data_IF_339834479321
#
_entry.id   IF_339834479321
#
_cell.length_a   1.000
_cell.length_b   1.000
_cell.length_c   1.000
_cell.angle_alpha   90.00
_cell.angle_beta   90.00
_cell.angle_gamma   90.00
#
_symmetry.space_group_name_H-M   'P 1'
#
loop_
_entity.id
_entity.type
_entity.pdbx_description
1 polymer ?
#
# COMPACT_ATOMS: atom_id res chain seq x y z
N UNK A 1 -13.01 14.44 -23.73
CA UNK A 1 -13.30 13.67 -22.78
C UNK A 1 -12.25 13.22 -21.87
N UNK A 2 -12.72 13.01 -20.98
CA UNK A 2 -11.27 12.89 -19.58
C UNK A 2 -10.76 12.00 -20.37
N UNK A 3 -9.65 11.65 -20.27
CA UNK A 3 -8.49 10.12 -20.89
C UNK A 3 -8.89 9.28 -19.17
N UNK A 4 -9.82 8.02 -19.16
CA UNK A 4 -9.86 7.22 -18.59
C UNK A 4 -8.61 6.97 -17.50
N UNK A 5 -7.38 6.78 -18.10
CA UNK A 5 -6.44 6.42 -17.40
C UNK A 5 -5.80 7.56 -16.03
N UNK A 6 -6.14 8.32 -16.42
CA UNK A 6 -5.93 9.51 -15.67
C UNK A 6 -6.58 9.85 -14.66
N UNK A 7 -7.74 9.55 -14.81
CA UNK A 7 -8.83 9.41 -14.00
C UNK A 7 -8.33 8.36 -12.41
N UNK A 8 -7.68 7.21 -13.33
CA UNK A 8 -7.64 6.21 -12.35
C UNK A 8 -6.47 6.31 -11.55
N UNK A 9 -5.40 7.07 -12.19
CA UNK A 9 -4.14 7.57 -11.62
C UNK A 9 -4.54 8.36 -10.64
N UNK A 10 -5.01 9.59 -11.14
CA UNK A 10 -5.29 10.44 -9.93
C UNK A 10 -6.46 10.06 -8.69
N UNK A 11 -7.45 9.25 -8.98
CA UNK A 11 -7.90 8.26 -8.06
C UNK A 11 -6.99 7.43 -6.63
N UNK A 12 -5.85 7.00 -7.43
CA UNK A 12 -5.33 6.06 -6.89
C UNK A 12 -4.02 6.91 -5.86
N UNK A 13 -3.61 8.12 -6.98
CA UNK A 13 -2.40 9.08 -5.99
C UNK A 13 -3.09 9.68 -4.96
N UNK A 14 -4.43 10.37 -5.02
CA UNK A 14 -5.69 11.29 -4.10
C UNK A 14 -5.60 10.22 -3.11
N UNK A 15 -6.22 8.86 -3.34
CA UNK A 15 -6.13 7.92 -2.35
C UNK A 15 -4.85 7.80 -1.49
N UNK A 16 -3.57 7.70 -2.02
CA UNK A 16 -2.47 7.86 -1.37
C UNK A 16 -2.41 8.97 -0.71
N UNK A 17 -2.53 10.33 -0.94
CA UNK A 17 -1.99 11.32 -0.27
C UNK A 17 -2.78 11.71 0.76
N UNK A 18 -4.36 11.21 0.60
CA UNK A 18 -5.55 11.22 2.15
C UNK A 18 -5.18 10.01 3.13
N UNK A 19 -4.65 8.84 2.51
CA UNK A 19 -4.06 7.96 3.49
C UNK A 19 -2.79 8.65 4.23
N UNK A 20 -1.48 9.22 3.31
CA UNK A 20 -0.32 9.26 3.95
C UNK A 20 -0.71 10.91 5.33
N UNK A 21 -1.64 11.49 4.63
CA UNK A 21 -2.80 12.89 5.56
C UNK A 21 -3.35 12.26 6.94
N UNK A 22 -3.99 11.14 6.69
CA UNK A 22 -4.96 11.25 8.09
C UNK A 22 -3.99 10.29 8.51
N UNK A 23 -2.95 9.04 8.66
CA UNK A 23 -1.86 8.00 9.16
C UNK A 23 -1.54 8.89 10.18
N UNK A 24 -0.98 10.32 9.98
CA UNK A 24 -0.18 11.41 10.81
C UNK A 24 -0.56 10.98 12.38
N UNK A 25 -2.33 11.54 12.14
CA UNK A 25 -3.40 12.09 13.12
C UNK A 25 -4.06 10.72 13.38
N UNK A 26 -4.18 9.26 13.07
CA UNK A 26 -4.99 8.52 12.86
C UNK A 26 -5.41 7.96 14.25
N UNK A 27 -4.46 8.13 15.25
CA UNK A 27 -4.58 7.95 16.88
C UNK A 27 -4.61 9.30 17.69
N UNK A 28 -4.68 10.37 17.15
CA UNK A 28 -5.23 11.55 18.00
C UNK A 28 -6.46 12.11 18.21
N UNK A 29 -6.67 12.27 19.23
CA UNK A 29 -8.16 13.40 19.44
C UNK A 29 -8.15 14.58 18.47
N UNK A 30 -9.25 15.14 18.31
CA UNK A 30 -9.22 16.50 17.67
C UNK A 30 -8.35 17.33 18.24
N UNK A 31 -8.43 17.58 19.81
CA UNK A 31 -7.87 18.58 20.33
C UNK A 31 -6.35 18.75 20.48
N UNK A 32 -6.06 17.15 20.50
CA UNK A 32 -4.55 17.05 20.16
C UNK A 32 -4.13 17.47 19.18
N UNK A 33 -4.74 16.91 17.91
CA UNK A 33 -4.55 17.44 16.44
C UNK A 33 -4.61 19.35 16.30
N UNK A 34 -5.37 19.76 17.29
CA UNK A 34 -5.30 21.38 17.09
C UNK A 34 -4.17 21.96 17.80
N UNK A 35 -4.12 21.19 18.81
CA UNK A 35 -2.85 21.70 19.84
C UNK A 35 -1.95 21.58 18.92
N UNK A 36 -1.14 20.71 18.40
CA UNK A 36 0.12 20.23 17.19
C UNK A 36 -0.27 21.03 16.01
N UNK A 37 -1.39 21.03 15.39
CA UNK A 37 -0.98 21.85 14.22
C UNK A 37 -1.97 22.98 13.86
N UNK A 38 -2.74 22.92 14.64
CA UNK A 38 -3.44 24.62 15.21
C UNK A 38 -4.74 24.06 14.55
N UNK A 39 -6.12 25.62 14.93
CA UNK A 39 -7.20 25.41 15.00
C UNK A 39 -8.04 24.41 13.29
N UNK A 40 -7.02 24.52 12.57
CA UNK A 40 -7.35 24.35 11.02
C UNK A 40 -6.92 22.60 10.96
N UNK A 41 -5.86 22.08 11.95
CA UNK A 41 -5.49 20.65 12.04
C UNK A 41 -4.56 20.46 10.71
N UNK A 42 -4.55 19.17 10.58
CA UNK A 42 -3.62 18.54 9.60
C UNK A 42 -3.66 19.54 8.21
N UNK A 43 -3.07 20.17 7.82
CA UNK A 43 -3.01 20.69 6.34
C UNK A 43 -2.04 20.58 4.95
N UNK A 44 -0.80 19.96 5.54
CA UNK A 44 0.41 19.78 5.03
C UNK A 44 0.73 18.16 5.15
N UNK A 45 1.07 17.43 4.36
CA UNK A 45 1.83 16.07 4.80
C UNK A 45 2.98 16.65 5.49
N UNK A 46 3.04 15.36 6.70
CA UNK A 46 4.25 15.34 7.68
C UNK A 46 5.44 14.44 6.84
N UNK A 47 6.51 15.17 6.75
CA UNK A 47 7.78 13.92 6.84
C UNK A 47 8.36 13.09 7.42
N UNK A 48 8.27 12.04 7.17
CA UNK A 48 9.75 11.18 8.19
C UNK A 48 10.74 11.49 7.87
N UNK A 49 11.46 11.65 9.53
CA UNK A 49 12.69 12.27 9.25
C UNK A 49 13.60 10.88 9.03
N UNK A 50 13.01 9.86 8.97
CA UNK A 50 14.08 8.95 8.35
C UNK A 50 14.42 8.64 7.19
N UNK A 51 13.06 8.61 6.79
CA UNK A 51 12.82 8.04 5.31
C UNK A 51 13.01 9.50 4.32
N UNK A 52 12.53 10.69 4.79
CA UNK A 52 12.50 11.87 4.17
C UNK A 52 11.05 12.07 3.23
N UNK A 53 10.63 11.26 3.57
CA UNK A 53 8.77 10.92 2.41
C UNK A 53 7.75 10.75 4.07
N UNK A 54 6.69 11.19 3.18
CA UNK A 54 5.37 11.20 3.66
C UNK A 54 4.89 10.01 3.66
N UNK A 55 5.28 9.10 5.14
CA UNK A 55 4.14 7.56 5.31
C UNK A 55 3.27 7.06 4.76
N UNK A 56 2.70 6.00 3.92
CA UNK A 56 1.54 5.60 3.63
C UNK A 56 1.06 4.72 5.07
N UNK A 57 -0.51 4.39 5.09
CA UNK A 57 -0.78 2.88 6.31
C UNK A 57 -0.89 1.58 5.11
N UNK A 58 -1.04 1.26 5.81
CA UNK A 58 -1.53 -0.22 5.18
C UNK A 58 -2.94 -0.21 4.07
N UNK A 59 -3.70 0.83 4.29
CA UNK A 59 -4.43 1.19 3.69
C UNK A 59 -4.44 1.15 1.85
N UNK A 60 -3.25 2.44 1.51
CA UNK A 60 -2.26 2.05 0.19
C UNK A 60 -1.68 1.13 0.15
N UNK A 61 -0.99 0.64 1.35
CA UNK A 61 0.03 -0.39 0.78
C UNK A 61 -0.78 -1.51 0.34
N UNK A 62 -2.30 -1.93 1.10
CA UNK A 62 -2.83 -3.17 0.42
C UNK A 62 -4.19 -2.92 -0.85
N UNK A 63 -4.17 -1.52 -0.79
CA UNK A 63 -4.53 -0.71 -2.33
C UNK A 63 -3.77 -1.26 -3.27
N UNK A 64 -2.44 -1.50 -3.17
CA UNK A 64 -1.45 -1.54 -4.43
C UNK A 64 -1.67 -2.69 -4.70
N UNK A 65 -1.29 -3.85 -3.50
CA UNK A 65 -1.58 -4.88 -3.36
C UNK A 65 -2.50 -6.03 -4.39
N UNK A 66 -3.96 -5.25 -3.62
CA UNK A 66 -5.21 -5.76 -4.23
C UNK A 66 -4.83 -5.35 -5.94
N UNK A 67 -4.34 -4.52 -6.53
CA UNK A 67 -4.40 -4.80 -7.73
C UNK A 67 -3.61 -5.01 -8.49
N UNK A 68 -2.37 -5.28 -8.10
CA UNK A 68 -1.20 -5.99 -8.57
C UNK A 68 -2.07 -7.68 -8.37
N UNK A 69 -2.29 -7.97 -7.37
CA UNK A 69 -3.33 -9.27 -7.35
C UNK A 69 -4.26 -9.26 -8.45
N UNK A 70 -5.07 -8.32 -8.67
CA UNK A 70 -5.77 -8.47 -9.71
C UNK A 70 -5.31 -8.08 -11.22
N UNK A 71 -4.63 -8.05 -11.48
CA UNK A 71 -3.56 -8.00 -12.92
C UNK A 71 -3.25 -8.86 -13.23
N UNK A 72 -2.04 -9.30 -12.09
CA UNK A 72 -2.05 -11.15 -11.93
C UNK A 72 -2.76 -12.12 -12.05
N UNK A 73 -4.30 -12.10 -12.14
CA UNK A 73 -5.03 -12.81 -12.34
C UNK A 73 -5.42 -12.82 -13.39
N UNK A 74 -5.63 -11.46 -13.68
CA UNK A 74 -6.29 -10.97 -15.23
C UNK A 74 -5.09 -11.49 -15.94
N UNK A 75 -3.90 -11.91 -16.27
CA UNK A 75 -3.27 -12.33 -17.09
C UNK A 75 -3.05 -13.49 -16.70
N UNK A 76 -3.09 -14.25 -15.62
CA UNK A 76 -2.97 -15.71 -15.60
C UNK A 76 -4.26 -16.33 -16.17
N UNK A 77 -5.51 -15.58 -16.38
CA UNK A 77 -6.87 -16.13 -16.42
C UNK A 77 -6.64 -15.91 -18.34
N UNK A 78 -5.95 -14.66 -18.73
CA UNK A 78 -6.41 -14.38 -19.80
C UNK A 78 -4.82 -15.33 -20.99
N UNK A 79 -3.86 -15.58 -20.02
CA UNK A 79 -3.08 -16.31 -21.08
C UNK A 79 -3.34 -18.38 -21.02
N UNK A 80 -4.12 -18.49 -20.00
CA UNK A 80 -4.18 -20.11 -19.37
C UNK A 80 -5.13 -20.69 -18.86
N UNK A 81 -6.73 -19.88 -19.05
CA UNK A 81 -7.63 -20.34 -18.62
C UNK A 81 -7.65 -20.81 -17.47
N UNK A 82 -7.07 -20.21 -16.72
CA UNK A 82 -6.92 -20.85 -15.34
C UNK A 82 -6.44 -19.37 -14.76
N UNK A 83 -7.62 -19.47 -13.41
CA UNK A 83 -7.45 -18.56 -12.46
C UNK A 83 -8.75 -18.16 -11.65
N UNK A 84 -8.62 -17.66 -10.41
CA UNK A 84 -9.85 -16.87 -9.92
C UNK A 84 -9.43 -15.39 -9.45
N UNK A 85 -10.10 -14.78 -9.57
CA UNK A 85 -9.72 -13.22 -9.24
C UNK A 85 -9.18 -13.01 -7.61
N UNK A 86 -10.44 -14.05 -6.81
CA UNK A 86 -9.99 -13.67 -5.42
C UNK A 86 -8.59 -14.75 -4.75
N UNK A 87 -8.95 -15.98 -5.22
CA UNK A 87 -7.84 -16.79 -4.74
C UNK A 87 -6.58 -16.75 -5.60
N UNK A 88 -6.27 -16.89 -6.83
CA UNK A 88 -5.11 -17.04 -7.31
C UNK A 88 -4.26 -15.57 -7.67
N UNK A 89 -4.96 -14.35 -7.31
CA UNK A 89 -4.58 -13.34 -7.28
C UNK A 89 -4.22 -12.18 -5.72
N UNK A 90 -5.22 -11.74 -5.55
CA UNK A 90 -5.75 -11.07 -4.41
C UNK A 90 -5.08 -11.61 -3.12
N UNK A 91 -5.30 -13.19 -3.29
CA UNK A 91 -5.04 -14.02 -2.08
C UNK A 91 -3.81 -13.93 -1.17
N UNK A 92 -2.59 -14.42 -3.00
CA UNK A 92 -1.67 -14.56 -3.18
C UNK A 92 -0.66 -13.06 -2.60
N UNK A 93 -1.12 -11.93 -3.30
CA UNK A 93 -0.62 -10.84 -3.06
C UNK A 93 -0.54 -10.31 -1.76
N UNK A 94 -1.81 -10.58 -0.74
CA UNK A 94 -2.04 -9.93 0.50
C UNK A 94 -1.08 -11.30 1.27
N UNK A 95 -0.23 -12.22 1.35
CA UNK A 95 0.46 -12.95 1.53
C UNK A 95 1.67 -12.46 1.58
N UNK A 96 2.24 -11.79 0.45
CA UNK A 96 3.12 -11.25 0.36
C UNK A 96 3.42 -9.70 1.26
N UNK A 97 2.09 -9.22 0.61
CA UNK A 97 2.04 -7.78 1.56
C UNK A 97 2.73 -8.34 3.30
N UNK A 98 1.60 -9.83 3.99
CA UNK A 98 2.16 -9.60 5.16
C UNK A 98 3.46 -10.43 5.52
N UNK A 99 4.49 -10.84 4.35
CA UNK A 99 5.82 -10.74 4.49
C UNK A 99 6.35 -9.63 4.62
N UNK A 100 6.05 -8.50 3.62
CA UNK A 100 6.51 -7.20 3.83
C UNK A 100 6.47 -6.70 4.92
N UNK A 101 5.57 -6.97 6.16
CA UNK A 101 5.09 -6.69 7.16
C UNK A 101 5.84 -7.27 8.11
N UNK A 102 5.99 -8.76 8.54
CA UNK A 102 6.24 -9.87 9.10
C UNK A 102 7.51 -9.91 9.14
N UNK A 103 8.40 -10.22 7.58
CA UNK A 103 9.53 -10.56 7.61
C UNK A 103 9.60 -12.37 7.68
N UNK A 104 8.14 -12.75 8.05
CA UNK A 104 7.74 -14.53 8.04
C UNK A 104 7.28 -14.51 7.15
N UNK A 105 7.88 -15.96 6.26
CA UNK A 105 6.80 -16.74 5.53
C UNK A 105 6.55 -17.89 5.82
N UNK A 106 4.93 -17.21 5.45
CA UNK A 106 4.07 -18.68 5.71
C UNK A 106 4.21 -19.43 5.06
N UNK A 107 4.46 -20.57 4.70
CA UNK A 107 4.78 -22.01 4.39
C UNK A 107 4.80 -22.59 2.58
N UNK A 108 3.87 -21.48 2.12
CA UNK A 108 3.17 -21.25 0.40
C UNK A 108 3.92 -20.92 0.09
N UNK A 109 4.81 -19.88 -0.07
CA UNK A 109 5.36 -18.90 -1.09
C UNK A 109 6.51 -19.07 -1.26
N UNK A 110 7.12 -20.18 -1.70
CA UNK A 110 8.67 -20.62 -1.98
C UNK A 110 9.51 -20.33 -3.31
N UNK A 111 8.17 -20.06 -4.09
CA UNK A 111 8.60 -20.41 -5.43
C UNK A 111 8.65 -19.20 -6.58
N UNK A 112 7.95 -17.69 -5.61
CA UNK A 112 7.68 -16.70 -6.30
C UNK A 112 8.34 -15.38 -6.25
N UNK A 113 9.52 -15.37 -5.05
CA UNK A 113 9.45 -14.35 -4.25
C UNK A 113 11.21 -13.71 -4.95
N UNK A 114 11.51 -15.31 -5.45
CA UNK A 114 12.98 -14.69 -6.45
C UNK A 114 12.63 -13.24 -7.63
N UNK A 115 11.37 -13.01 -7.58
CA UNK A 115 11.20 -12.13 -8.90
C UNK A 115 11.17 -10.76 -8.41
N UNK A 116 10.91 -10.59 -6.71
CA UNK A 116 10.23 -9.65 -5.55
C UNK A 116 11.68 -8.51 -5.34
N UNK A 117 12.67 -9.10 -5.86
CA UNK A 117 14.21 -8.25 -4.96
C UNK A 117 14.40 -7.06 -6.31
N UNK A 118 14.28 -7.60 -7.56
CA UNK A 118 14.54 -6.47 -8.64
C UNK A 118 13.03 -5.78 -8.92
N UNK A 119 12.02 -5.65 -8.54
CA UNK A 119 10.73 -4.47 -8.96
C UNK A 119 10.79 -3.91 -7.47
N UNK A 120 10.85 -4.35 -6.36
CA UNK A 120 10.28 -4.01 -4.93
C UNK A 120 11.38 -3.05 -3.90
N UNK A 121 12.61 -3.39 -4.52
CA UNK A 121 13.96 -2.53 -4.26
C UNK A 121 13.52 -0.94 -3.67
N UNK A 122 12.70 -0.11 -4.54
CA UNK A 122 12.36 1.20 -4.70
C UNK A 122 11.16 1.38 -3.35
N UNK A 123 10.11 0.67 -3.55
CA UNK A 123 9.27 0.16 -2.59
C UNK A 123 8.96 0.28 -1.15
N UNK A 124 10.56 -0.87 -0.65
CA UNK A 124 10.43 -0.86 0.34
C UNK A 124 10.97 -0.28 1.25
N UNK A 125 11.68 0.78 0.34
CA UNK A 125 12.19 1.90 1.53
C UNK A 125 10.90 3.13 1.69
N UNK A 126 9.36 2.84 1.31
CA UNK A 126 8.64 3.81 1.50
C UNK A 126 7.68 2.58 2.98
N UNK A 127 8.06 1.29 3.24
CA UNK A 127 7.44 0.70 4.44
C UNK A 127 7.86 0.25 5.73
N UNK A 128 7.85 1.56 5.97
CA UNK A 128 8.06 0.92 7.64
C UNK A 128 6.42 0.92 8.63
N UNK A 129 5.61 -0.17 8.87
CA UNK A 129 5.02 -0.48 9.73
C UNK A 129 5.50 -1.81 10.28
N UNK A 130 6.01 -1.23 11.77
CA UNK A 130 5.91 -2.35 12.56
C UNK A 130 5.31 -1.17 13.76
N UNK A 131 4.31 -1.06 14.26
CA UNK A 131 3.17 -0.63 15.56
C UNK A 131 4.03 -2.40 16.41
N UNK A 132 4.58 -2.29 16.91
CA UNK A 132 4.82 -3.21 18.30
C UNK A 132 3.86 -2.89 19.27
N UNK A 133 2.78 -3.62 19.42
CA UNK A 133 2.08 -3.08 20.79
C UNK A 133 2.72 -3.71 21.21
#
# INVERSE_FOLDING_TARGET
MRNKKDLFAASLLGGAIGDALGYTVEFMKLDEIKSKYGELGITDLEIDMVTGKALISDDTQMTLFTADGMMWAYHRCSRRGIGTYAGSGTYQSYLRWYYTQTRSMMGIVTLQVLFVEIFLGHVMALMPCLKNG
#
